data_IF_390337658325
#
_entry.id   IF_390337658325
#
_cell.length_a   1.000
_cell.length_b   1.000
_cell.length_c   1.000
_cell.angle_alpha   90.00
_cell.angle_beta   90.00
_cell.angle_gamma   90.00
#
_symmetry.space_group_name_H-M   'P 1'
#
loop_
_entity.id
_entity.type
_entity.pdbx_description
1 polymer ?
#
# COMPACT_ATOMS: atom_id res chain seq x y z
N UNK A 1 -26.13 30.19 -31.79
CA UNK A 1 -25.09 30.72 -30.87
C UNK A 1 -24.10 31.92 -31.78
N UNK A 2 -24.24 33.44 -31.47
CA UNK A 2 -22.92 33.54 -32.31
C UNK A 2 -21.99 34.36 -31.29
N UNK A 3 -20.43 33.39 -31.32
CA UNK A 3 -19.23 33.79 -31.26
C UNK A 3 -18.75 34.93 -30.80
N UNK A 4 -19.58 36.27 -30.73
CA UNK A 4 -18.90 37.21 -30.30
C UNK A 4 -19.03 37.66 -28.79
N UNK A 5 -17.63 38.14 -28.55
CA UNK A 5 -17.67 38.87 -27.25
C UNK A 5 -18.59 39.22 -26.99
N UNK A 6 -19.39 39.64 -25.61
CA UNK A 6 -21.07 40.11 -25.54
C UNK A 6 -20.59 40.45 -24.04
N UNK A 7 -21.16 41.36 -23.62
CA UNK A 7 -21.55 42.58 -22.82
C UNK A 7 -22.55 41.57 -21.89
N UNK A 8 -22.21 40.54 -20.22
CA UNK A 8 -22.37 39.58 -20.02
C UNK A 8 -23.11 40.12 -18.60
N UNK A 9 -24.55 39.98 -17.89
CA UNK A 9 -24.09 40.02 -16.87
C UNK A 9 -24.28 39.05 -15.75
N UNK A 10 -22.82 39.06 -15.15
CA UNK A 10 -22.12 38.17 -14.25
C UNK A 10 -23.32 37.34 -13.11
N UNK A 11 -24.30 38.15 -12.70
CA UNK A 11 -24.48 37.94 -11.42
C UNK A 11 -26.30 36.91 -11.62
N UNK A 12 -26.51 37.59 -12.57
CA UNK A 12 -27.61 36.77 -13.54
C UNK A 12 -27.22 35.10 -13.82
N UNK A 13 -26.11 34.99 -14.51
CA UNK A 13 -25.79 33.71 -15.13
C UNK A 13 -24.91 33.20 -13.99
N UNK A 14 -24.18 33.87 -13.19
CA UNK A 14 -23.56 33.10 -12.23
C UNK A 14 -24.97 32.24 -11.11
N UNK A 15 -25.74 32.88 -10.53
CA UNK A 15 -26.94 32.74 -10.17
C UNK A 15 -27.78 31.04 -10.62
N UNK A 16 -27.57 31.23 -12.23
CA UNK A 16 -28.38 29.98 -12.73
C UNK A 16 -27.27 29.00 -12.84
N UNK A 17 -25.86 28.96 -13.17
CA UNK A 17 -24.63 28.68 -13.06
C UNK A 17 -24.58 27.84 -11.41
N UNK A 18 -24.96 28.74 -10.45
CA UNK A 18 -24.79 27.91 -9.23
C UNK A 18 -25.60 27.03 -8.68
N UNK A 19 -26.69 27.20 -9.42
CA UNK A 19 -27.88 25.98 -8.93
C UNK A 19 -27.30 24.81 -9.88
N UNK A 20 -26.55 24.81 -10.60
CA UNK A 20 -26.90 24.08 -11.33
C UNK A 20 -25.53 23.63 -10.83
N UNK A 21 -24.70 24.09 -10.32
CA UNK A 21 -23.24 23.52 -9.97
C UNK A 21 -23.65 22.75 -8.57
N UNK A 22 -24.48 23.68 -7.96
CA UNK A 22 -24.95 22.83 -6.70
C UNK A 22 -26.13 21.48 -6.89
N UNK A 23 -26.17 21.53 -8.41
CA UNK A 23 -27.37 20.18 -8.31
C UNK A 23 -26.59 19.02 -8.62
N UNK A 24 -25.44 19.27 -9.75
CA UNK A 24 -24.28 18.60 -10.04
C UNK A 24 -23.43 18.02 -8.71
N UNK A 25 -22.66 18.45 -8.00
CA UNK A 25 -21.97 18.88 -6.82
C UNK A 25 -23.00 17.76 -5.51
N UNK A 26 -24.64 17.73 -5.30
CA UNK A 26 -25.43 16.42 -4.74
C UNK A 26 -25.78 15.54 -5.50
N UNK A 27 -25.45 15.51 -7.01
CA UNK A 27 -25.55 14.34 -7.84
C UNK A 27 -27.27 14.27 -7.94
N UNK A 28 -27.74 15.32 -8.13
CA UNK A 28 -29.31 15.75 -8.11
C UNK A 28 -29.65 15.76 -9.93
N UNK A 29 -30.66 15.30 -10.18
CA UNK A 29 -30.64 15.07 -11.38
C UNK A 29 -31.10 16.83 -12.41
N UNK A 30 -29.70 16.46 -13.26
CA UNK A 30 -29.16 18.05 -13.84
C UNK A 30 -30.13 17.55 -15.38
N UNK A 31 -30.87 18.58 -16.16
CA UNK A 31 -31.51 18.19 -17.41
C UNK A 31 -30.11 17.94 -18.73
N UNK A 32 -29.58 17.44 -19.74
CA UNK A 32 -29.03 17.81 -20.34
C UNK A 32 -29.17 18.64 -20.90
N UNK A 33 -30.25 19.49 -21.54
CA UNK A 33 -30.30 20.78 -21.94
C UNK A 33 -29.63 22.10 -21.06
N UNK A 34 -30.48 22.05 -20.14
CA UNK A 34 -29.70 22.88 -18.70
C UNK A 34 -27.86 22.86 -18.88
N UNK A 35 -27.54 21.59 -18.75
CA UNK A 35 -25.95 20.99 -18.65
C UNK A 35 -25.13 21.79 -19.86
N UNK A 36 -25.82 21.55 -21.05
CA UNK A 36 -25.56 22.08 -22.55
C UNK A 36 -25.01 23.74 -22.35
N UNK A 37 -26.16 24.47 -22.03
CA UNK A 37 -26.15 25.53 -21.78
C UNK A 37 -25.40 26.34 -20.72
N UNK A 38 -25.14 25.15 -20.11
CA UNK A 38 -24.26 25.93 -18.84
C UNK A 38 -22.34 26.24 -19.25
N UNK A 39 -22.07 25.29 -20.37
CA UNK A 39 -20.97 25.18 -21.36
C UNK A 39 -20.63 26.48 -22.13
N UNK A 40 -21.69 26.87 -22.71
CA UNK A 40 -22.31 28.03 -23.08
C UNK A 40 -21.72 29.25 -22.43
N UNK A 41 -22.53 29.20 -20.81
CA UNK A 41 -22.27 29.97 -20.02
C UNK A 41 -20.90 30.61 -19.61
N UNK A 42 -20.36 29.40 -19.42
CA UNK A 42 -18.95 29.26 -19.06
C UNK A 42 -18.07 29.94 -19.78
N UNK A 43 -18.37 30.05 -21.21
CA UNK A 43 -17.46 30.26 -22.42
C UNK A 43 -17.84 31.73 -22.38
N UNK A 44 -19.34 31.99 -22.38
CA UNK A 44 -19.37 33.85 -22.89
C UNK A 44 -18.66 34.60 -21.68
N UNK A 45 -18.69 34.05 -20.18
CA UNK A 45 -18.22 34.70 -19.10
C UNK A 45 -16.70 34.75 -19.57
N UNK A 46 -15.88 33.52 -19.59
CA UNK A 46 -14.48 33.94 -20.48
C UNK A 46 -14.20 34.40 -21.02
N UNK A 47 -14.98 34.70 -22.16
CA UNK A 47 -15.10 35.78 -23.34
C UNK A 47 -15.70 36.99 -22.91
N UNK A 48 -16.25 37.71 -22.04
CA UNK A 48 -17.04 38.37 -21.84
C UNK A 48 -15.99 39.87 -22.07
N UNK A 49 -16.91 40.92 -22.34
CA UNK A 49 -16.01 42.67 -22.43
C UNK A 49 -17.00 43.06 -21.84
N UNK A 50 -16.36 44.16 -20.54
CA UNK A 50 -14.81 44.66 -21.57
C UNK A 50 -13.47 44.46 -20.84
N UNK A 51 -13.63 43.40 -19.73
CA UNK A 51 -12.47 42.28 -19.30
C UNK A 51 -12.69 40.64 -18.89
N UNK A 52 -11.96 40.15 -19.10
CA UNK A 52 -12.76 38.52 -18.50
C UNK A 52 -13.02 38.72 -17.56
N UNK A 53 -14.26 37.71 -17.30
CA UNK A 53 -15.13 37.65 -15.68
C UNK A 53 -14.42 36.17 -15.29
N UNK A 54 -13.20 35.75 -15.75
CA UNK A 54 -12.60 34.41 -15.32
C UNK A 54 -12.15 34.23 -13.84
N UNK A 55 -11.47 35.32 -13.34
CA UNK A 55 -10.95 35.31 -12.33
C UNK A 55 -11.97 35.50 -11.57
N UNK A 56 -12.85 36.17 -11.19
CA UNK A 56 -14.02 36.69 -10.58
C UNK A 56 -14.89 35.18 -10.45
N UNK A 57 -15.37 34.47 -11.64
CA UNK A 57 -15.72 33.21 -11.88
C UNK A 57 -15.20 32.18 -10.92
N UNK A 58 -13.95 32.06 -10.91
CA UNK A 58 -13.24 30.72 -9.92
C UNK A 58 -12.95 31.54 -8.33
N UNK A 59 -12.78 32.65 -8.14
CA UNK A 59 -13.14 32.99 -6.84
C UNK A 59 -14.56 32.63 -6.51
N UNK A 60 -15.87 33.03 -6.93
CA UNK A 60 -16.60 32.64 -6.47
C UNK A 60 -17.22 30.78 -6.51
N UNK A 61 -16.62 30.42 -7.63
CA UNK A 61 -16.80 29.19 -7.47
C UNK A 61 -15.70 28.61 -6.16
N UNK A 62 -14.83 28.94 -5.55
CA UNK A 62 -14.21 28.84 -4.62
C UNK A 62 -15.12 28.77 -3.49
N UNK A 63 -15.29 29.86 -3.23
CA UNK A 63 -16.09 30.35 -2.20
C UNK A 63 -17.41 29.23 -1.88
N UNK A 64 -17.99 29.03 -3.27
CA UNK A 64 -19.17 28.24 -2.95
C UNK A 64 -18.70 26.52 -2.77
N UNK A 65 -17.58 26.23 -3.16
CA UNK A 65 -16.73 25.07 -2.40
C UNK A 65 -16.73 25.17 -1.56
N UNK A 66 -16.11 25.98 -0.94
CA UNK A 66 -15.23 25.90 0.76
C UNK A 66 -17.00 26.26 1.36
N UNK A 67 -17.80 27.04 1.05
CA UNK A 67 -18.66 26.64 1.89
C UNK A 67 -19.63 25.93 1.94
N UNK A 68 -19.67 24.74 0.84
CA UNK A 68 -20.61 23.66 0.87
C UNK A 68 -19.80 22.54 1.49
N UNK A 69 -18.47 22.48 1.38
CA UNK A 69 -17.67 21.31 1.99
C UNK A 69 -17.45 21.65 3.77
N UNK A 70 -17.62 23.24 4.33
CA UNK A 70 -17.80 23.39 5.36
C UNK A 70 -19.33 22.78 6.32
N UNK A 71 -20.20 23.15 5.36
CA UNK A 71 -21.85 22.41 5.41
C UNK A 71 -21.86 21.15 5.49
N UNK A 72 -20.86 20.61 5.31
CA UNK A 72 -21.00 19.26 4.45
C UNK A 72 -20.23 18.62 5.84
N UNK A 73 -19.18 19.31 6.63
CA UNK A 73 -18.34 19.26 7.70
C UNK A 73 -19.16 19.13 8.71
N UNK A 74 -20.29 20.09 8.75
CA UNK A 74 -21.37 19.94 10.34
C UNK A 74 -21.91 19.03 10.23
N UNK A 75 -22.44 18.49 9.03
CA UNK A 75 -23.29 17.47 9.13
C UNK A 75 -22.64 16.30 9.06
N UNK A 76 -21.50 16.52 8.76
CA UNK A 76 -20.79 15.03 9.52
C UNK A 76 -20.40 14.97 10.63
N UNK A 77 -20.12 15.76 11.40
CA UNK A 77 -19.91 16.25 13.03
C UNK A 77 -20.86 15.41 13.55
N UNK A 78 -22.15 16.09 13.04
CA UNK A 78 -23.88 16.34 13.93
C UNK A 78 -24.18 14.43 13.64
N UNK A 79 -23.65 13.69 12.78
CA UNK A 79 -23.84 11.90 13.20
C UNK A 79 -23.59 11.54 14.03
N UNK A 80 -22.32 12.03 14.73
CA UNK A 80 -21.45 11.27 15.93
C UNK A 80 -20.25 10.78 15.39
N UNK A 81 -19.87 10.06 16.20
CA UNK A 81 -18.03 9.50 15.98
C UNK A 81 -18.66 7.85 15.63
N UNK A 82 -19.56 7.37 15.55
CA UNK A 82 -19.86 5.92 15.43
C UNK A 82 -20.13 5.77 14.14
N UNK A 83 -20.93 6.48 13.46
CA UNK A 83 -20.99 6.83 12.00
C UNK A 83 -20.50 8.15 10.96
N UNK A 84 -19.50 8.32 11.61
CA UNK A 84 -18.01 9.08 11.38
C UNK A 84 -17.69 8.67 9.85
N UNK A 85 -17.56 7.33 10.07
CA UNK A 85 -16.39 7.03 8.63
C UNK A 85 -18.24 6.92 8.03
N UNK A 86 -18.72 6.25 8.10
CA UNK A 86 -20.27 6.02 7.04
C UNK A 86 -20.76 7.77 6.19
N UNK A 87 -20.53 8.79 7.18
CA UNK A 87 -21.37 10.10 6.63
C UNK A 87 -20.02 10.37 5.83
N UNK A 88 -19.14 10.42 6.48
CA UNK A 88 -17.65 10.76 5.58
C UNK A 88 -17.83 10.31 4.11
N UNK A 89 -17.30 8.78 4.34
CA UNK A 89 -17.20 7.93 2.63
C UNK A 89 -18.47 8.11 1.72
N UNK A 90 -19.77 8.66 2.23
CA UNK A 90 -20.87 9.03 1.52
C UNK A 90 -20.92 10.22 0.82
N UNK A 91 -20.65 11.12 1.70
CA UNK A 91 -19.87 12.53 1.35
C UNK A 91 -18.88 12.59 0.46
N UNK A 92 -17.95 11.94 0.73
CA UNK A 92 -17.02 11.53 -0.44
C UNK A 92 -17.07 11.47 -1.83
N UNK A 93 -17.98 10.40 -1.80
CA UNK A 93 -18.33 9.65 -3.24
C UNK A 93 -19.13 10.91 -3.71
N UNK A 94 -19.94 11.18 -2.56
CA UNK A 94 -20.91 12.33 -3.93
C UNK A 94 -20.13 13.57 -4.05
N UNK A 95 -19.19 14.22 -3.23
CA UNK A 95 -18.44 15.25 -3.18
C UNK A 95 -17.00 14.59 -4.64
N UNK A 96 -16.66 13.80 -4.38
CA UNK A 96 -15.54 13.38 -5.74
C UNK A 96 -15.90 13.00 -6.88
N UNK A 97 -17.27 12.50 -6.93
CA UNK A 97 -17.82 12.19 -8.32
C UNK A 97 -18.49 13.64 -9.22
N UNK A 98 -18.92 15.01 -7.51
CA UNK A 98 -19.36 16.15 -8.23
C UNK A 98 -18.44 16.86 -9.06
N UNK A 99 -16.94 16.78 -8.32
CA UNK A 99 -16.28 17.60 -8.81
C UNK A 99 -15.82 17.19 -10.35
N UNK A 100 -15.55 15.35 -10.22
CA UNK A 100 -15.22 15.18 -12.00
C UNK A 100 -15.83 16.02 -13.03
N UNK A 101 -17.55 16.08 -12.65
CA UNK A 101 -18.49 16.51 -13.41
C UNK A 101 -17.98 17.99 -13.55
N UNK A 102 -17.98 18.84 -12.49
CA UNK A 102 -17.23 20.01 -12.74
C UNK A 102 -16.23 20.64 -12.75
N UNK A 103 -15.32 19.53 -12.46
CA UNK A 103 -14.02 19.44 -13.93
C UNK A 103 -14.36 19.48 -15.12
N UNK A 104 -15.38 18.99 -15.75
CA UNK A 104 -15.27 18.35 -16.91
C UNK A 104 -16.39 20.12 -17.44
N UNK A 105 -17.53 20.61 -17.01
CA UNK A 105 -17.99 21.56 -17.17
C UNK A 105 -17.14 22.83 -17.52
N UNK A 106 -16.13 23.23 -16.35
CA UNK A 106 -15.12 24.26 -16.07
C UNK A 106 -14.29 23.66 -16.87
N UNK A 107 -13.67 22.75 -17.47
CA UNK A 107 -12.80 22.37 -19.48
C UNK A 107 -12.14 23.22 -19.86
N UNK A 108 -13.11 24.58 -20.25
CA UNK A 108 -12.91 25.93 -21.22
C UNK A 108 -11.98 26.63 -20.14
N UNK A 109 -12.42 27.13 -18.97
CA UNK A 109 -11.34 27.66 -17.96
C UNK A 109 -9.94 27.02 -17.27
N UNK A 110 -10.29 25.88 -17.55
CA UNK A 110 -9.07 25.08 -17.64
C UNK A 110 -7.77 24.86 -18.40
N UNK A 111 -8.30 24.62 -19.61
CA UNK A 111 -7.78 25.48 -20.79
C UNK A 111 -7.22 26.69 -21.17
N UNK A 112 -8.08 27.46 -21.14
CA UNK A 112 -7.89 28.91 -21.61
C UNK A 112 -7.05 29.97 -20.80
N UNK A 113 -7.38 30.10 -19.07
CA UNK A 113 -7.19 30.38 -18.52
C UNK A 113 -6.41 30.22 -17.40
N UNK A 114 -6.22 28.86 -16.71
CA UNK A 114 -5.58 28.30 -15.85
C UNK A 114 -4.37 27.64 -16.74
N UNK A 115 -4.37 27.16 -17.68
CA UNK A 115 -3.14 26.50 -18.27
C UNK A 115 -2.02 27.89 -19.22
N UNK A 116 -2.66 29.12 -19.23
CA UNK A 116 -2.31 30.54 -19.77
C UNK A 116 -1.39 30.66 -18.39
N UNK A 117 -1.79 30.62 -17.59
CA UNK A 117 -1.78 31.23 -16.46
C UNK A 117 -0.45 30.72 -15.30
N UNK A 118 -0.35 29.15 -15.71
CA UNK A 118 0.50 28.58 -15.59
C UNK A 118 2.22 28.71 -16.12
N UNK A 119 3.03 29.18 -15.36
CA UNK A 119 4.10 29.63 -15.92
C UNK A 119 4.80 28.55 -16.69
N UNK A 120 5.67 28.88 -17.58
CA UNK A 120 6.35 27.51 -18.54
C UNK A 120 7.72 27.31 -16.98
N UNK A 121 7.94 26.14 -17.73
CA UNK A 121 8.74 25.39 -16.46
C UNK A 121 10.59 26.40 -17.12
N UNK A 122 10.19 27.33 -17.77
CA UNK A 122 11.16 27.82 -18.38
C UNK A 122 11.13 29.53 -17.47
N UNK A 123 9.79 29.82 -17.34
CA UNK A 123 9.57 30.81 -16.71
C UNK A 123 10.09 31.01 -15.44
N UNK A 124 10.05 30.07 -14.86
CA UNK A 124 10.15 29.69 -13.30
C UNK A 124 12.08 29.36 -12.88
N UNK A 125 12.40 29.36 -14.13
CA UNK A 125 13.92 28.85 -13.56
C UNK A 125 14.45 30.03 -14.35
N UNK A 126 14.22 31.17 -15.08
CA UNK A 126 15.06 31.98 -15.80
C UNK A 126 14.37 33.59 -15.13
N UNK A 127 12.61 33.72 -15.23
CA UNK A 127 12.16 35.09 -14.62
C UNK A 127 12.74 35.21 -13.26
N UNK A 128 12.79 36.53 -12.50
CA UNK A 128 12.58 36.63 -10.98
C UNK A 128 11.18 37.27 -11.31
N UNK A 129 10.59 36.84 -10.04
CA UNK A 129 8.94 36.80 -9.69
C UNK A 129 9.00 36.66 -8.54
N UNK A 130 7.95 37.83 -8.26
CA UNK A 130 7.64 38.41 -7.25
C UNK A 130 6.70 37.28 -6.53
N UNK A 131 6.33 36.68 -5.07
CA UNK A 131 6.10 35.89 -4.54
C UNK A 131 4.43 35.82 -4.18
N UNK A 132 3.64 36.61 -5.13
CA UNK A 132 2.34 36.87 -4.90
C UNK A 132 1.40 36.20 -6.23
N UNK A 133 2.23 35.40 -7.27
CA UNK A 133 1.21 34.90 -7.95
C UNK A 133 1.28 33.58 -7.25
N UNK A 134 -0.31 33.59 -6.89
CA UNK A 134 -0.92 32.01 -6.47
C UNK A 134 -1.31 31.29 -7.83
N UNK A 135 -0.18 30.10 -8.27
CA UNK A 135 -0.74 29.24 -8.83
C UNK A 135 -2.09 28.68 -9.01
N UNK A 136 -2.77 29.50 -9.70
CA UNK A 136 -4.41 28.90 -9.77
C UNK A 136 -4.36 27.80 -10.26
N UNK A 137 -5.12 26.85 -9.23
CA UNK A 137 -5.21 25.17 -9.94
C UNK A 137 -6.59 25.21 -10.39
N UNK A 138 -6.42 23.89 -11.50
CA UNK A 138 -7.89 23.30 -12.06
C UNK A 138 -8.85 23.01 -11.07
N UNK A 139 -9.91 23.19 -11.36
CA UNK A 139 -11.14 23.35 -10.45
C UNK A 139 -11.01 21.70 -9.91
N UNK A 140 -10.50 20.96 -10.81
CA UNK A 140 -10.84 19.62 -9.74
C UNK A 140 -9.67 19.24 -8.83
N UNK A 141 -8.44 19.60 -9.32
CA UNK A 141 -7.43 19.92 -8.14
C UNK A 141 -7.49 20.95 -7.13
N UNK A 142 -9.02 22.16 -7.25
CA UNK A 142 -9.36 23.01 -5.82
C UNK A 142 -9.77 22.51 -5.20
N UNK A 143 -11.12 21.65 -5.95
CA UNK A 143 -12.10 20.96 -5.14
C UNK A 143 -11.41 19.93 -4.40
N UNK A 144 -10.41 19.27 -4.42
CA UNK A 144 -9.58 18.07 -3.75
C UNK A 144 -8.97 19.09 -3.04
N UNK A 145 -8.30 20.04 -2.85
CA UNK A 145 -7.53 21.08 -2.06
C UNK A 145 -8.52 21.43 -1.02
N UNK A 146 -9.15 21.49 -1.25
CA UNK A 146 -10.72 22.36 -0.47
C UNK A 146 -11.38 20.81 0.30
N UNK A 147 -11.13 20.05 -0.20
CA UNK A 147 -11.68 18.90 0.41
C UNK A 147 -10.92 18.20 1.60
N UNK A 148 -9.02 18.29 1.13
CA UNK A 148 -7.75 17.80 1.86
C UNK A 148 -8.09 18.77 3.51
N UNK A 149 -7.97 20.31 3.00
CA UNK A 149 -8.46 21.14 3.93
C UNK A 149 -9.33 21.36 5.38
N UNK A 150 -10.47 21.32 4.50
CA UNK A 150 -11.60 21.38 5.51
C UNK A 150 -12.24 19.94 5.82
N UNK A 151 -12.15 19.23 5.53
CA UNK A 151 -12.28 17.49 5.69
C UNK A 151 -11.64 16.73 6.21
N UNK A 152 -10.38 16.93 5.98
CA UNK A 152 -9.33 15.86 6.07
C UNK A 152 -8.17 16.17 7.20
N UNK A 153 -7.84 17.27 7.09
CA UNK A 153 -7.26 18.25 8.25
C UNK A 153 -8.08 17.63 9.59
N UNK A 154 -9.06 18.77 9.66
CA UNK A 154 -9.54 18.63 10.99
C UNK A 154 -10.40 16.90 11.82
N UNK A 155 -11.01 15.97 10.62
CA UNK A 155 -11.06 14.95 10.83
C UNK A 155 -9.81 13.64 10.81
N UNK A 156 -8.46 14.15 10.78
CA UNK A 156 -7.73 12.72 10.18
C UNK A 156 -7.60 12.23 11.62
N UNK A 157 -7.47 12.92 12.68
CA UNK A 157 -6.87 11.77 13.68
C UNK A 157 -7.89 10.53 14.16
N UNK A 158 -9.77 11.30 14.27
CA UNK A 158 -10.60 10.74 14.38
C UNK A 158 -10.72 9.34 13.14
N UNK A 159 -10.45 9.83 12.10
CA UNK A 159 -10.96 9.22 10.80
C UNK A 159 -9.71 7.93 11.03
N UNK A 160 -8.17 8.54 11.05
CA UNK A 160 -7.39 6.98 11.08
C UNK A 160 -7.44 6.26 12.15
N UNK A 161 -8.09 7.08 13.59
CA UNK A 161 -8.55 6.00 14.59
C UNK A 161 -9.57 4.93 14.53
N UNK A 162 -10.77 5.41 14.04
CA UNK A 162 -11.74 4.43 13.84
C UNK A 162 -11.26 3.43 12.49
N UNK A 163 -10.54 3.66 11.44
CA UNK A 163 -9.63 3.25 10.53
C UNK A 163 -9.14 1.56 11.14
N UNK A 164 -7.96 2.41 11.75
CA UNK A 164 -7.42 1.39 12.29
C UNK A 164 -8.35 0.35 13.18
N UNK A 165 -8.99 0.70 14.06
CA UNK A 165 -10.47 -0.30 14.75
C UNK A 165 -11.05 -0.90 13.71
N UNK A 166 -11.46 -0.65 12.41
CA UNK A 166 -11.44 -1.17 11.90
C UNK A 166 -11.08 -2.29 10.96
N UNK A 167 -9.77 -2.19 11.10
CA UNK A 167 -8.94 -3.19 10.57
C UNK A 167 -8.93 -4.01 11.71
N UNK A 168 -8.70 -3.62 12.87
CA UNK A 168 -8.40 -4.64 13.88
C UNK A 168 -9.34 -5.49 14.09
N UNK A 169 -10.90 -5.17 14.03
CA UNK A 169 -12.16 -5.97 14.08
C UNK A 169 -11.74 -7.15 12.68
N UNK A 170 -11.26 -6.26 11.72
CA UNK A 170 -11.23 -7.40 10.64
C UNK A 170 -10.28 -8.66 10.87
N UNK A 171 -9.28 -8.56 11.79
CA UNK A 171 -8.42 -9.06 12.11
C UNK A 171 -8.79 -10.11 13.15
N UNK A 172 -9.62 -9.73 14.17
CA UNK A 172 -10.19 -10.96 14.76
C UNK A 172 -11.67 -11.46 14.09
N UNK A 173 -11.38 -11.19 12.51
CA UNK A 173 -12.48 -11.93 11.60
C UNK A 173 -14.32 -11.45 11.77
N UNK A 174 -14.55 -10.35 13.19
CA UNK A 174 -15.82 -9.53 12.84
C UNK A 174 -16.45 -8.66 12.58
N UNK A 175 -15.81 -8.84 11.31
CA UNK A 175 -15.80 -7.28 9.95
C UNK A 175 -17.05 -7.42 9.50
N UNK A 176 -18.00 -7.14 9.37
CA UNK A 176 -19.29 -6.39 8.36
C UNK A 176 -18.17 -6.32 7.14
N UNK A 177 -19.03 -6.74 5.77
CA UNK A 177 -18.84 -6.68 4.55
C UNK A 177 -18.85 -5.10 4.34
N UNK A 178 -19.92 -4.49 4.48
CA UNK A 178 -20.59 -3.05 4.36
C UNK A 178 -19.04 -2.01 5.25
N UNK A 179 -18.61 -2.45 5.74
CA UNK A 179 -17.13 -1.81 6.65
C UNK A 179 -16.01 -1.67 6.17
N UNK A 180 -16.31 -2.56 5.37
CA UNK A 180 -14.78 -2.82 4.31
C UNK A 180 -14.64 -1.84 3.16
N UNK A 181 -15.67 -1.84 1.89
CA UNK A 181 -15.51 -0.97 1.10
C UNK A 181 -15.63 0.56 1.74
N UNK A 182 -16.25 0.96 3.25
CA UNK A 182 -16.54 2.13 3.47
C UNK A 182 -14.57 2.47 4.06
N UNK A 183 -13.76 1.59 4.57
CA UNK A 183 -12.35 1.74 5.07
C UNK A 183 -12.04 1.85 3.65
N UNK A 184 -11.92 1.07 2.52
CA UNK A 184 -11.12 1.32 1.25
C UNK A 184 -11.67 2.53 1.21
N UNK A 185 -12.78 2.79 0.80
CA UNK A 185 -13.40 4.25 0.01
C UNK A 185 -12.42 5.65 0.62
N UNK A 186 -12.86 5.82 1.46
CA UNK A 186 -12.07 6.20 3.09
C UNK A 186 -10.36 6.66 2.75
N UNK A 187 -9.98 5.33 2.57
CA UNK A 187 -8.33 4.88 2.44
C UNK A 187 -7.91 5.88 1.23
N UNK A 188 -8.85 5.55 -0.26
CA UNK A 188 -8.63 5.93 -1.76
C UNK A 188 -8.88 7.57 -1.48
N UNK A 189 -9.78 8.09 -0.48
CA UNK A 189 -10.20 9.32 -0.46
C UNK A 189 -9.09 10.18 -0.47
N UNK A 190 -7.71 9.72 0.98
CA UNK A 190 -6.34 10.47 1.09
C UNK A 190 -5.52 10.11 -0.11
N UNK A 191 -5.48 8.89 -1.15
CA UNK A 191 -4.70 8.88 -2.67
C UNK A 191 -5.43 10.34 -3.22
N UNK A 192 -6.66 9.81 -3.71
CA UNK A 192 -7.30 10.38 -5.07
C UNK A 192 -7.09 11.71 -4.76
N UNK A 193 -6.83 12.70 -3.13
CA UNK A 193 -6.60 13.95 -3.05
C UNK A 193 -5.30 14.67 -3.78
N UNK A 194 -4.47 13.81 -4.04
CA UNK A 194 -2.89 13.88 -4.37
C UNK A 194 -2.70 13.19 -5.90
N UNK A 195 -3.89 12.94 -6.11
CA UNK A 195 -3.74 12.82 -8.09
C UNK A 195 -3.53 13.78 -8.98
N UNK A 196 -3.73 15.26 -8.60
CA UNK A 196 -3.60 16.34 -9.74
C UNK A 196 -1.99 16.75 -9.05
N UNK A 197 -1.32 16.19 -8.04
CA UNK A 197 0.37 17.01 -7.84
C UNK A 197 1.28 15.80 -8.77
N UNK A 198 2.27 16.32 -8.86
CA UNK A 198 3.77 15.32 -9.29
C UNK A 198 2.61 14.15 -9.48
N UNK A 199 2.89 13.25 -10.43
CA UNK A 199 2.80 11.72 -10.25
C UNK A 199 3.63 10.97 -9.00
N UNK A 200 3.03 10.46 -8.19
CA UNK A 200 3.75 9.61 -7.22
C UNK A 200 4.11 10.37 -5.75
N UNK A 201 3.83 11.48 -5.83
CA UNK A 201 3.62 11.84 -4.31
C UNK A 201 2.24 11.50 -3.61
N UNK A 202 2.72 10.55 -2.32
CA UNK A 202 1.69 10.11 -1.91
C UNK A 202 1.79 10.18 -0.43
N UNK A 203 2.21 11.39 -0.38
CA UNK A 203 2.83 12.36 1.49
C UNK A 203 1.57 11.80 2.02
N UNK A 204 0.36 12.58 1.79
CA UNK A 204 -0.60 12.61 2.46
C UNK A 204 -0.62 11.52 2.79
N UNK A 205 -1.28 10.42 2.24
CA UNK A 205 -1.23 8.90 2.24
C UNK A 205 -0.61 8.41 3.78
N UNK A 206 0.88 9.11 3.08
CA UNK A 206 2.17 7.52 3.91
C UNK A 206 2.03 8.73 5.11
N UNK A 207 2.26 10.14 5.22
CA UNK A 207 1.87 10.72 6.73
C UNK A 207 0.89 10.42 7.38
N UNK A 208 -0.43 10.47 7.47
CA UNK A 208 -1.65 10.58 7.94
C UNK A 208 -2.10 8.80 8.07
N UNK A 209 -1.89 7.73 7.09
CA UNK A 209 -2.77 6.91 7.48
C UNK A 209 -1.40 5.72 7.18
N UNK A 210 -0.53 5.67 6.18
CA UNK A 210 0.54 4.53 6.06
C UNK A 210 1.40 4.57 7.47
N UNK A 211 1.63 5.33 8.12
CA UNK A 211 2.74 5.49 9.33
C UNK A 211 2.39 5.35 10.31
N UNK A 212 0.87 5.20 10.91
CA UNK A 212 0.42 5.22 12.00
C UNK A 212 0.09 3.94 11.92
N UNK A 213 -0.57 2.71 10.70
CA UNK A 213 -1.30 1.99 10.32
C UNK A 213 0.09 0.69 10.34
N UNK A 214 1.58 1.39 9.97
CA UNK A 214 2.49 0.38 10.20
C UNK A 214 2.99 0.43 11.71
N UNK A 215 2.80 1.08 11.95
CA UNK A 215 3.30 1.16 13.41
C UNK A 215 2.03 0.27 14.62
N UNK A 216 0.55 0.58 14.08
CA UNK A 216 -0.33 -0.34 15.07
C UNK A 216 -0.03 -1.69 14.50
N UNK A 217 -0.02 -2.01 13.16
CA UNK A 217 0.10 -3.50 12.64
C UNK A 217 1.30 -3.96 13.53
N UNK A 218 2.54 -3.48 13.43
CA UNK A 218 3.72 -3.76 14.35
C UNK A 218 3.39 -4.38 15.71
N UNK A 219 2.92 -3.07 16.00
CA UNK A 219 2.23 -3.41 17.38
C UNK A 219 1.95 -4.57 17.48
N UNK A 220 0.77 -4.88 16.77
CA UNK A 220 -0.52 -5.82 17.32
C UNK A 220 0.96 -7.20 16.88
N UNK A 221 1.36 -7.17 15.96
CA UNK A 221 2.14 -8.37 15.16
C UNK A 221 3.41 -8.67 16.42
N UNK A 222 3.96 -7.96 17.47
CA UNK A 222 4.91 -8.34 18.27
C UNK A 222 4.19 -8.55 19.03
N UNK A 223 2.99 -8.43 20.08
CA UNK A 223 2.37 -8.79 20.70
C UNK A 223 2.06 -10.63 20.39
N UNK A 224 1.35 -10.35 19.49
CA UNK A 224 0.91 -11.81 18.86
C UNK A 224 2.34 -12.89 18.74
N UNK A 225 3.19 -12.25 18.14
CA UNK A 225 4.28 -13.04 18.13
C UNK A 225 4.87 -13.80 20.07
N UNK A 226 4.61 -12.95 20.34
CA UNK A 226 5.30 -12.91 22.28
C UNK A 226 4.08 -13.88 22.89
N UNK A 227 3.24 -14.13 22.73
CA UNK A 227 2.13 -14.64 22.42
C UNK A 227 2.03 -16.18 22.24
N UNK A 228 2.34 -16.34 20.66
CA UNK A 228 2.55 -17.59 20.42
C UNK A 228 3.01 -18.33 20.52
N UNK A 229 5.16 -17.86 20.75
CA UNK A 229 5.75 -18.12 21.64
C UNK A 229 5.87 -18.87 22.76
N UNK A 230 4.89 -18.46 23.47
CA UNK A 230 4.30 -18.87 24.81
C UNK A 230 3.52 -20.18 25.10
N UNK A 231 2.89 -20.13 23.64
CA UNK A 231 1.49 -21.54 23.99
C UNK A 231 2.19 -22.47 22.80
N UNK A 232 3.22 -22.21 21.80
CA UNK A 232 3.32 -23.00 20.74
C UNK A 232 4.95 -23.56 21.14
N UNK A 233 4.88 -25.07 20.36
CA UNK A 233 6.35 -25.09 19.94
C UNK A 233 6.80 -24.76 18.63
N UNK A 234 7.70 -24.53 18.17
CA UNK A 234 8.53 -23.68 17.04
C UNK A 234 7.67 -24.45 15.62
N UNK A 235 7.66 -25.41 15.48
CA UNK A 235 6.85 -25.82 13.92
C UNK A 235 5.64 -25.35 14.16
N UNK A 236 4.96 -25.46 15.05
CA UNK A 236 3.32 -25.18 15.40
C UNK A 236 3.64 -23.56 15.37
N UNK A 237 4.80 -22.74 15.90
CA UNK A 237 5.15 -21.34 15.89
C UNK A 237 4.95 -20.44 14.36
N UNK A 238 5.86 -21.63 13.51
CA UNK A 238 6.17 -21.64 12.13
C UNK A 238 5.12 -21.40 11.32
N UNK A 239 3.96 -22.18 11.46
CA UNK A 239 2.63 -22.86 10.54
C UNK A 239 1.64 -21.38 10.78
N UNK A 240 1.28 -21.09 12.21
CA UNK A 240 0.77 -19.98 12.52
C UNK A 240 1.08 -18.78 12.12
N UNK A 241 2.91 -18.41 11.89
CA UNK A 241 3.35 -17.02 11.73
C UNK A 241 2.87 -17.17 10.17
N UNK A 242 3.15 -18.51 9.46
CA UNK A 242 2.96 -18.43 7.66
C UNK A 242 1.06 -18.23 7.63
N UNK A 243 0.22 -18.70 8.41
CA UNK A 243 -0.74 -18.13 8.09
C UNK A 243 -1.27 -16.80 8.38
N UNK A 244 -0.66 -16.30 9.33
CA UNK A 244 -0.77 -15.11 9.56
C UNK A 244 0.11 -13.68 8.98
N UNK A 245 0.76 -13.89 7.90
CA UNK A 245 1.27 -13.43 7.32
C UNK A 245 0.72 -13.25 5.60
N UNK A 246 0.10 -14.27 5.63
CA UNK A 246 -0.79 -14.38 4.50
C UNK A 246 -2.05 -14.02 4.25
N UNK A 247 -2.67 -13.94 5.27
CA UNK A 247 -3.74 -13.70 6.28
C UNK A 247 -3.58 -11.45 6.11
N UNK A 248 -2.36 -11.47 6.20
CA UNK A 248 -2.19 -9.64 6.64
C UNK A 248 -1.71 -9.61 4.82
N UNK A 249 -1.20 -10.27 3.97
CA UNK A 249 -1.26 -9.89 3.03
C UNK A 249 -2.33 -9.80 1.87
N UNK A 250 -3.23 -10.64 2.20
CA UNK A 250 -4.83 -10.63 1.41
C UNK A 250 -5.70 -9.51 2.07
N UNK A 251 -5.32 -8.94 3.28
CA UNK A 251 -5.71 -8.20 3.98
C UNK A 251 -5.36 -6.46 3.67
N UNK A 252 -4.04 -6.82 3.47
CA UNK A 252 -3.41 -5.30 2.81
C UNK A 252 -4.10 -5.51 1.05
N UNK A 253 -3.99 -6.25 0.30
CA UNK A 253 -4.61 -6.04 -0.51
C UNK A 253 -5.78 -5.70 -0.79
N UNK A 254 -6.97 -5.69 0.45
CA UNK A 254 -8.10 -5.96 0.45
C UNK A 254 -8.40 -4.30 0.94
N UNK A 255 -7.61 -3.59 1.35
CA UNK A 255 -7.45 -1.93 1.87
C UNK A 255 -6.79 -1.67 1.68
N UNK A 256 -5.41 -1.01 1.45
CA UNK A 256 -4.65 -0.51 1.09
C UNK A 256 -4.16 -0.31 -0.25
N UNK A 257 -3.29 0.64 -0.48
CA UNK A 257 -2.56 1.32 -1.86
C UNK A 257 -1.20 0.59 -2.07
N UNK A 258 -1.16 0.02 -3.20
CA UNK A 258 -0.21 -1.08 -3.55
C UNK A 258 1.37 -0.63 -3.30
N UNK A 259 1.48 0.62 -3.01
CA UNK A 259 2.99 0.89 -2.73
C UNK A 259 3.13 0.50 -0.96
N UNK A 260 2.01 0.31 -0.54
CA UNK A 260 2.15 -0.10 0.98
C UNK A 260 2.75 -1.57 1.29
N UNK A 261 2.20 -2.44 0.27
CA UNK A 261 2.55 -3.74 0.74
C UNK A 261 3.52 -4.08 0.72
N UNK A 262 4.65 -3.68 0.37
CA UNK A 262 6.26 -4.44 0.83
C UNK A 262 6.51 -3.80 2.45
N UNK A 263 6.10 -2.65 2.79
CA UNK A 263 6.70 -2.31 3.98
C UNK A 263 5.93 -2.81 5.03
N UNK A 264 4.24 -3.01 4.74
CA UNK A 264 3.39 -3.80 5.79
C UNK A 264 4.22 -5.45 5.70
N UNK A 265 4.46 -5.82 4.88
CA UNK A 265 5.06 -7.58 5.10
C UNK A 265 6.18 -7.13 5.44
N UNK A 266 6.99 -6.53 5.35
CA UNK A 266 8.75 -6.30 6.24
C UNK A 266 8.29 -6.20 7.39
N UNK A 267 7.97 -5.27 8.07
CA UNK A 267 6.72 -5.06 9.56
C UNK A 267 6.45 -6.23 9.94
N UNK A 268 5.92 -6.72 9.38
CA UNK A 268 5.25 -8.17 10.00
C UNK A 268 5.99 -9.03 10.42
N UNK A 269 7.41 -9.41 9.13
CA UNK A 269 8.48 -9.88 8.76
C UNK A 269 9.60 -9.80 10.07
N UNK A 270 9.64 -8.51 10.27
CA UNK A 270 10.71 -7.97 11.38
C UNK A 270 9.99 -9.02 12.42
N UNK A 271 8.81 -8.35 13.18
CA UNK A 271 8.23 -8.54 14.32
C UNK A 271 8.17 -10.40 14.83
N UNK A 272 7.23 -10.90 13.62
CA UNK A 272 7.23 -12.42 13.63
C UNK A 272 8.37 -13.14 13.42
N UNK A 273 9.28 -12.92 12.69
CA UNK A 273 10.35 -13.90 12.20
C UNK A 273 11.91 -13.23 13.03
N UNK A 274 12.42 -11.72 12.39
CA UNK A 274 14.13 -11.52 12.73
C UNK A 274 13.95 -10.93 14.32
N UNK A 275 12.74 -10.56 14.90
CA UNK A 275 12.86 -10.01 16.13
C UNK A 275 13.20 -11.93 17.31
N UNK A 276 12.64 -12.56 16.44
CA UNK A 276 12.93 -14.11 17.38
C UNK A 276 13.76 -15.26 16.65
N UNK A 277 14.12 -14.61 15.58
CA UNK A 277 15.37 -15.55 14.90
C UNK A 277 16.60 -16.45 15.80
N UNK A 278 16.75 -15.99 16.87
CA UNK A 278 17.59 -16.65 17.71
C UNK A 278 16.84 -18.32 18.02
N UNK A 279 15.19 -17.99 18.17
CA UNK A 279 14.48 -18.99 18.60
C UNK A 279 14.57 -20.05 17.73
N UNK A 280 13.95 -20.17 16.51
CA UNK A 280 13.76 -20.61 15.07
C UNK A 280 15.53 -21.10 14.90
N UNK A 281 16.57 -20.44 15.29
CA UNK A 281 17.91 -21.20 14.68
C UNK A 281 18.47 -22.17 16.01
N UNK A 282 17.84 -22.06 17.12
CA UNK A 282 17.43 -22.87 18.21
C UNK A 282 17.66 -24.78 17.78
N UNK A 283 16.22 -24.50 17.07
CA UNK A 283 15.47 -25.61 16.49
C UNK A 283 16.33 -26.20 15.14
N UNK A 284 17.17 -25.54 14.36
CA UNK A 284 17.46 -25.80 13.25
C UNK A 284 18.14 -27.25 13.32
N UNK A 285 19.14 -27.18 13.95
CA UNK A 285 19.76 -28.34 14.51
C UNK A 285 19.15 -29.96 14.69
N UNK A 286 17.98 -29.72 15.64
CA UNK A 286 17.09 -30.97 15.73
C UNK A 286 16.29 -31.06 14.08
N UNK A 287 15.65 -30.19 13.78
CA UNK A 287 15.46 -30.67 12.28
C UNK A 287 16.04 -31.09 11.70
N UNK A 288 17.18 -30.18 11.15
CA UNK A 288 18.08 -30.92 10.26
C UNK A 288 18.52 -32.47 10.50
N UNK A 289 18.71 -32.66 11.84
CA UNK A 289 19.07 -34.09 12.11
C UNK A 289 18.33 -34.67 11.79
N UNK A 290 16.43 -34.94 12.58
CA UNK A 290 15.66 -35.66 12.09
C UNK A 290 14.90 -35.40 10.77
N UNK A 291 15.62 -34.91 10.24
CA UNK A 291 15.31 -34.44 8.61
C UNK A 291 13.85 -34.62 8.44
N UNK A 292 12.97 -33.52 9.25
CA UNK A 292 11.95 -33.13 9.49
C UNK A 292 11.56 -32.22 8.22
N UNK A 293 11.01 -32.57 7.07
CA UNK A 293 10.90 -32.08 5.82
C UNK A 293 10.10 -30.64 6.25
N UNK A 294 9.24 -31.18 6.08
CA UNK A 294 7.88 -30.33 6.86
C UNK A 294 8.56 -28.58 7.58
N UNK A 295 8.77 -29.26 8.51
CA UNK A 295 9.07 -28.36 9.36
C UNK A 295 10.47 -27.08 8.72
N UNK A 296 10.94 -27.88 7.91
CA UNK A 296 12.24 -27.14 7.22
C UNK A 296 11.33 -26.64 5.90
N UNK A 297 10.57 -26.97 5.39
CA UNK A 297 9.78 -26.71 4.04
C UNK A 297 9.38 -25.26 4.86
N UNK A 298 8.65 -25.04 6.29
CA UNK A 298 8.21 -24.10 6.61
C UNK A 298 9.51 -22.50 7.32
N UNK A 299 10.20 -23.47 7.31
CA UNK A 299 11.51 -22.29 7.98
C UNK A 299 11.79 -21.53 6.94
N UNK A 300 12.45 -22.62 5.35
CA UNK A 300 13.19 -21.83 4.56
C UNK A 300 12.67 -20.23 4.17
N UNK A 301 11.72 -20.45 3.62
CA UNK A 301 10.80 -18.93 3.52
C UNK A 301 11.27 -18.05 4.54
N UNK A 302 10.60 -18.27 5.77
CA UNK A 302 10.51 -17.59 7.03
C UNK A 302 11.58 -16.85 6.72
N UNK A 303 13.45 -17.69 7.25
CA UNK A 303 14.47 -17.73 7.15
C UNK A 303 15.19 -16.55 5.93
N UNK A 304 14.55 -16.74 4.70
CA UNK A 304 14.78 -16.39 3.54
C UNK A 304 14.66 -14.65 3.55
N UNK A 305 13.42 -14.66 4.40
CA UNK A 305 13.00 -13.53 3.61
C UNK A 305 13.35 -12.13 4.88
N UNK A 306 14.12 -12.72 6.42
CA UNK A 306 15.39 -12.06 7.05
C UNK A 306 16.92 -11.50 6.49
N UNK A 307 17.09 -11.10 6.33
CA UNK A 307 18.61 -10.56 6.27
C UNK A 307 19.49 -11.45 7.09
N UNK A 308 20.35 -12.19 6.67
CA UNK A 308 20.97 -13.22 7.63
C UNK A 308 20.35 -13.97 7.99
N UNK A 309 19.42 -14.40 7.87
CA UNK A 309 18.36 -15.51 8.66
C UNK A 309 19.01 -17.22 8.57
N UNK A 310 19.39 -17.24 6.99
CA UNK A 310 19.42 -18.55 6.46
C UNK A 310 20.76 -18.96 6.18
N UNK A 311 21.63 -17.88 6.85
CA UNK A 311 22.99 -19.09 7.00
C UNK A 311 23.18 -19.87 8.17
N UNK A 312 22.75 -19.80 9.19
CA UNK A 312 22.64 -21.07 9.90
C UNK A 312 22.04 -22.08 9.88
N UNK A 313 20.78 -22.28 9.20
CA UNK A 313 20.19 -23.55 8.10
C UNK A 313 21.22 -24.32 7.45
N UNK A 314 21.91 -23.60 6.79
CA UNK A 314 23.11 -23.57 5.51
C UNK A 314 23.98 -24.42 6.10
N UNK A 315 24.77 -24.10 6.97
CA UNK A 315 25.57 -24.67 8.08
C UNK A 315 25.29 -25.50 8.57
N UNK A 316 24.06 -25.43 9.25
CA UNK A 316 23.61 -26.94 9.95
C UNK A 316 23.32 -28.03 9.02
N UNK A 317 22.83 -27.50 7.68
CA UNK A 317 22.67 -28.51 6.69
C UNK A 317 23.97 -29.30 6.20
N UNK A 318 25.08 -28.30 6.31
CA UNK A 318 26.32 -28.97 5.64
C UNK A 318 27.00 -29.48 6.60
N UNK A 319 26.92 -29.46 7.85
CA UNK A 319 27.53 -30.32 8.75
C UNK A 319 26.92 -31.46 9.20
N UNK A 320 25.25 -31.50 8.53
CA UNK A 320 24.88 -32.64 9.14
C UNK A 320 24.99 -33.64 7.87
N UNK A 321 25.06 -32.92 6.22
CA UNK A 321 25.43 -34.35 5.15
C UNK A 321 26.98 -34.62 5.45
N UNK A 322 27.90 -33.78 6.04
CA UNK A 322 29.24 -34.14 6.18
C UNK A 322 29.28 -34.97 7.30
N UNK A 323 28.44 -35.44 8.21
CA UNK A 323 28.22 -36.76 9.36
C UNK A 323 27.62 -37.81 9.18
N UNK A 324 26.84 -37.71 8.29
CA UNK A 324 25.78 -39.10 7.72
C UNK A 324 26.94 -39.39 6.27
N UNK A 325 27.44 -38.19 5.43
CA UNK A 325 28.70 -39.33 4.50
C UNK A 325 29.81 -40.21 4.90
N UNK A 326 30.46 -39.63 6.89
CA UNK A 326 31.51 -39.62 7.07
C UNK A 326 30.80 -41.16 7.80
N UNK A 327 29.24 -41.09 8.35
CA UNK A 327 28.71 -42.70 9.22
C UNK A 327 29.18 -43.40 8.21
N UNK A 328 28.31 -42.99 6.60
CA UNK A 328 28.13 -44.03 5.65
C UNK A 328 29.55 -44.80 5.15
N UNK A 329 30.77 -44.19 5.35
CA UNK A 329 32.04 -44.20 4.66
C UNK A 329 32.92 -44.95 5.82
N UNK A 330 32.56 -44.47 6.51
CA UNK A 330 33.75 -45.69 7.85
C UNK A 330 33.41 -47.01 8.02
N UNK A 331 32.74 -47.62 7.91
CA UNK A 331 31.89 -48.40 8.48
C UNK A 331 32.66 -49.63 6.98
N UNK A 332 33.03 -49.05 6.16
CA UNK A 332 33.21 -49.90 4.91
C UNK A 332 34.64 -50.79 5.05
N UNK A 333 34.38 -51.86 4.76
CA UNK A 333 35.75 -53.04 4.96
C UNK A 333 35.73 -54.10 3.72
N UNK A 334 36.72 -54.73 3.60
CA UNK A 334 36.97 -55.49 2.23
C UNK A 334 37.70 -55.05 1.21
N UNK A 335 37.71 -56.37 0.41
CA UNK A 335 38.47 -55.79 -1.32
C UNK A 335 37.89 -54.73 -1.97
N UNK A 336 36.07 -54.85 -2.03
CA UNK A 336 35.99 -54.41 -2.73
C UNK A 336 35.38 -52.46 -2.04
N UNK A 337 36.35 -51.98 -1.26
CA UNK A 337 36.13 -50.84 -0.38
C UNK A 337 36.08 -49.62 -1.13
N UNK A 338 36.62 -49.68 -2.80
CA UNK A 338 36.63 -48.34 -3.92
C UNK A 338 35.36 -48.10 -4.55
N UNK A 339 34.81 -49.37 -4.91
CA UNK A 339 33.07 -49.36 -5.43
C UNK A 339 32.45 -49.37 -4.72
N UNK A 340 32.50 -49.64 -3.00
CA UNK A 340 31.20 -49.46 -2.12
C UNK A 340 31.99 -47.96 -1.83
N UNK A 341 32.84 -47.30 -1.71
CA UNK A 341 32.77 -45.71 -1.50
C UNK A 341 32.20 -44.77 -2.29
N UNK A 342 32.47 -45.02 -3.44
CA UNK A 342 31.46 -44.29 -5.19
C UNK A 342 29.90 -44.72 -4.32
N UNK A 343 29.40 -45.72 -4.44
CA UNK A 343 28.09 -45.85 -4.31
C UNK A 343 27.70 -45.60 -2.76
N UNK A 344 28.32 -45.41 -2.18
CA UNK A 344 27.75 -44.61 -0.71
C UNK A 344 27.85 -43.23 -0.77
N UNK A 345 28.84 -42.40 -1.46
CA UNK A 345 28.69 -41.25 -1.93
C UNK A 345 27.93 -40.72 -2.54
N UNK A 346 27.36 -41.57 -3.61
CA UNK A 346 26.32 -41.02 -5.15
C UNK A 346 25.06 -41.31 -4.14
N UNK A 347 24.77 -42.32 -3.08
CA UNK A 347 24.05 -42.18 -2.07
C UNK A 347 23.37 -41.14 -1.52
N UNK A 348 24.57 -40.80 -0.38
CA UNK A 348 24.34 -39.73 -0.04
C UNK A 348 23.99 -38.43 -1.09
N UNK A 349 24.74 -38.07 -1.73
CA UNK A 349 24.36 -37.07 -2.83
C UNK A 349 23.65 -36.82 -3.63
N UNK A 350 22.85 -38.50 -3.83
CA UNK A 350 21.36 -38.28 -4.46
C UNK A 350 20.34 -38.04 -3.13
N UNK A 351 20.35 -38.48 -2.44
CA UNK A 351 19.22 -38.23 -0.65
C UNK A 351 18.97 -36.81 -0.86
N UNK A 352 20.29 -35.91 -0.38
CA UNK A 352 20.49 -34.72 -0.27
C UNK A 352 19.88 -33.90 -0.98
N UNK A 353 20.41 -33.97 -2.22
CA UNK A 353 20.01 -33.26 -3.91
C UNK A 353 18.64 -33.78 -3.57
N UNK A 354 17.95 -34.72 -3.53
CA UNK A 354 16.30 -34.76 -3.81
C UNK A 354 15.56 -34.22 -2.35
N UNK A 355 16.60 -34.09 -1.05
CA UNK A 355 15.96 -33.06 0.02
C UNK A 355 15.85 -31.80 -0.30
N UNK A 356 16.96 -31.44 -0.86
CA UNK A 356 16.94 -29.88 -1.22
C UNK A 356 16.31 -29.18 -2.40
N UNK A 357 16.04 -30.10 -3.35
CA UNK A 357 15.09 -30.28 -4.24
C UNK A 357 13.03 -29.97 -4.00
N UNK A 358 13.03 -30.81 -2.94
CA UNK A 358 11.91 -30.81 -2.59
C UNK A 358 11.34 -29.61 -1.26
N UNK A 359 12.40 -29.61 -0.63
CA UNK A 359 12.33 -28.45 1.20
C UNK A 359 12.73 -27.26 0.40
N UNK A 360 14.00 -26.70 0.01
CA UNK A 360 14.86 -25.90 -0.60
C UNK A 360 14.49 -25.21 -1.87
N UNK A 361 13.30 -25.71 -2.68
CA UNK A 361 13.04 -25.46 -4.05
C UNK A 361 14.16 -25.49 -4.65
N UNK A 362 15.84 -25.92 -4.37
CA UNK A 362 16.56 -26.38 -5.56
C UNK A 362 17.55 -24.68 -5.12
N UNK A 363 17.57 -24.19 -4.09
CA UNK A 363 18.18 -22.96 -3.77
C UNK A 363 19.83 -23.61 -3.96
N UNK A 364 20.41 -22.70 -4.72
CA UNK A 364 22.14 -22.69 -4.85
C UNK A 364 22.51 -22.57 -3.72
N UNK A 365 22.25 -21.73 -3.31
CA UNK A 365 22.99 -21.77 -1.70
C UNK A 365 22.99 -22.95 -1.01
N UNK A 366 22.40 -23.96 -0.81
CA UNK A 366 22.16 -24.85 -0.48
C UNK A 366 22.52 -26.35 -0.86
N UNK A 367 22.68 -26.17 -2.56
CA UNK A 367 23.03 -26.81 -3.23
C UNK A 367 24.92 -27.04 -3.20
N UNK A 368 25.63 -25.50 -3.27
CA UNK A 368 26.67 -25.11 -3.10
C UNK A 368 27.29 -25.78 -1.66
N UNK A 369 26.47 -25.89 -0.65
CA UNK A 369 26.80 -26.55 0.67
C UNK A 369 26.86 -28.11 0.75
N UNK A 370 25.70 -28.75 0.05
CA UNK A 370 25.75 -30.04 -0.74
C UNK A 370 27.48 -30.76 -1.56
N UNK A 371 27.37 -29.70 -2.16
CA UNK A 371 29.04 -29.50 -3.23
C UNK A 371 29.97 -29.56 -2.13
N UNK A 372 29.82 -28.82 -0.88
CA UNK A 372 31.32 -28.66 -0.21
C UNK A 372 31.08 -29.33 0.69
N UNK A 373 30.19 -30.45 1.09
CA UNK A 373 30.17 -31.38 2.07
C UNK A 373 31.10 -32.21 1.37
N UNK A 374 30.41 -32.81 0.17
CA UNK A 374 31.13 -33.73 -0.70
C UNK A 374 32.61 -33.39 -0.84
N UNK A 375 33.10 -32.41 -1.18
CA UNK A 375 34.38 -32.38 -1.78
C UNK A 375 35.30 -32.50 -0.36
N UNK A 376 34.49 -32.24 0.95
CA UNK A 376 35.16 -31.77 2.30
C UNK A 376 35.29 -33.52 2.65
N UNK A 377 34.22 -34.24 2.46
CA UNK A 377 34.79 -35.73 2.56
C UNK A 377 35.47 -36.61 1.36
N UNK A 378 35.49 -36.01 0.79
CA UNK A 378 36.52 -36.66 -0.53
C UNK A 378 38.29 -36.27 0.38
N UNK A 379 38.35 -34.96 0.63
CA UNK A 379 39.65 -34.48 1.26
C UNK A 379 39.85 -34.96 2.29
N UNK A 380 39.12 -35.50 3.16
CA UNK A 380 38.88 -36.26 4.91
C UNK A 380 39.57 -37.38 4.39
N UNK A 381 39.63 -38.58 3.31
CA UNK A 381 40.64 -39.69 2.92
C UNK A 381 41.67 -39.73 2.11
N UNK A 382 41.59 -38.80 1.11
CA UNK A 382 43.18 -38.04 0.78
C UNK A 382 44.39 -38.05 1.12
N UNK A 383 43.83 -37.39 2.96
CA UNK A 383 45.23 -37.33 3.64
C UNK A 383 45.23 -38.31 4.61
N UNK A 384 44.66 -39.22 4.57
CA UNK A 384 45.00 -40.72 5.17
C UNK A 384 45.40 -41.88 4.23
#
# INVERSE_FOLDING_TARGET
MSLKPKKVNFNETWVALQETVKGVITLGNVPRSTWNERFSDVYTLCVAYPEPLADKLYQETKKFLDNHVNTLLEKVRANGEANLLKSYHRAWVEYSTGIGYLHSLYLYLNQQHIKKQKLSEAEIIYGNLTPDVQEQMEIGELGLEIWKRNMIEPLKENLVNLLLEGIHYDRLGEASPYVTDIIRGVINSFVSVEEFKKKGDLELYQEIFEAPFLQASGEYYKREASRLLQECDVSQYMERVIQRLDEETLRSNKFLHPSSFSKVKARCEQHMVADHLAFLHGECKEMVQQERRKDLSNMYPLLRSVKDGIGVLILELLEHIKAQGLEAVTGLRGDNVHIQFVESMLAVHKKYKELIQEVFNGDQSFVGALDKACHLLLCIRSGT
#
